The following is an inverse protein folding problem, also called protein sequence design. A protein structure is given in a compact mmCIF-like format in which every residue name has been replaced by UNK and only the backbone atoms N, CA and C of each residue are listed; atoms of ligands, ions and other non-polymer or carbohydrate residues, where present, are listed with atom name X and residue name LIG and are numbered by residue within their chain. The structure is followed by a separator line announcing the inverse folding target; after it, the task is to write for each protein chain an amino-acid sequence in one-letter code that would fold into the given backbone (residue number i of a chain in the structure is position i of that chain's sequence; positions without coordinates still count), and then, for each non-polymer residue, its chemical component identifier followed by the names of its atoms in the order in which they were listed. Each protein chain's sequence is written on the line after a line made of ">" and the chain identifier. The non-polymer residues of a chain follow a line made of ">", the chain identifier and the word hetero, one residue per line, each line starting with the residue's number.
data_IF_889456413567
#
_entry.id   IF_889456413567
#
_cell.length_a   1.000
_cell.length_b   1.000
_cell.length_c   1.000
_cell.angle_alpha   90.00
_cell.angle_beta   90.00
_cell.angle_gamma   90.00
#
_symmetry.space_group_name_H-M   'P 1'
#
loop_
_entity.id
_entity.type
_entity.pdbx_description
1 polymer ?
#
# COMPACT_ATOMS: atom_id res chain seq x y z
N UNK A 1 10.72 -15.73 -72.61
CA UNK A 1 11.80 -16.23 -71.96
C UNK A 1 12.63 -14.47 -71.44
N UNK A 2 12.24 -13.96 -70.46
CA UNK A 2 12.69 -12.78 -69.80
C UNK A 2 12.74 -12.53 -68.34
N UNK A 3 14.11 -12.40 -67.90
CA UNK A 3 14.37 -12.06 -66.24
C UNK A 3 13.65 -10.79 -65.94
N UNK A 4 13.88 -10.09 -64.98
CA UNK A 4 14.28 -9.22 -64.43
C UNK A 4 14.03 -9.03 -62.84
N UNK A 5 14.92 -8.66 -61.96
CA UNK A 5 14.92 -8.32 -60.90
C UNK A 5 13.48 -8.12 -59.84
N UNK A 6 13.40 -8.57 -58.46
CA UNK A 6 12.91 -8.46 -57.82
C UNK A 6 13.54 -8.20 -56.53
N UNK A 7 13.76 -6.82 -56.37
CA UNK A 7 14.57 -6.84 -54.85
C UNK A 7 13.79 -5.28 -54.35
N UNK A 8 13.09 -5.28 -53.30
CA UNK A 8 12.46 -3.99 -52.40
C UNK A 8 12.09 -4.61 -51.15
N UNK A 9 13.08 -4.14 -49.81
CA UNK A 9 12.29 -4.28 -48.54
C UNK A 9 11.70 -5.11 -47.86
N UNK A 10 12.26 -5.65 -47.19
CA UNK A 10 11.55 -6.54 -45.90
C UNK A 10 11.81 -5.53 -45.15
N UNK A 11 10.57 -4.86 -44.79
CA UNK A 11 10.34 -3.85 -43.47
C UNK A 11 10.35 -4.66 -42.50
N UNK A 12 10.90 -4.44 -41.32
CA UNK A 12 10.80 -5.17 -39.68
C UNK A 12 9.94 -4.01 -38.92
N UNK A 13 8.26 -4.65 -39.25
CA UNK A 13 7.49 -4.35 -37.83
C UNK A 13 7.22 -5.26 -36.71
N UNK A 14 8.57 -5.51 -35.99
CA UNK A 14 8.44 -6.09 -34.61
C UNK A 14 7.17 -5.48 -33.82
N UNK A 15 5.82 -5.74 -34.37
CA UNK A 15 5.50 -5.69 -33.30
C UNK A 15 5.06 -7.15 -32.15
N UNK A 16 5.70 -6.76 -31.39
CA UNK A 16 5.81 -6.93 -29.95
C UNK A 16 4.47 -7.19 -29.42
N UNK A 17 3.93 -7.94 -29.82
CA UNK A 17 2.46 -8.50 -29.24
C UNK A 17 3.18 -9.30 -27.66
N UNK A 18 2.90 -8.69 -26.78
CA UNK A 18 3.52 -9.11 -25.47
C UNK A 18 2.18 -9.98 -25.27
N UNK A 19 2.12 -11.37 -25.35
CA UNK A 19 0.91 -12.25 -24.91
C UNK A 19 1.09 -12.22 -23.32
N UNK A 20 0.43 -11.23 -22.70
CA UNK A 20 0.33 -11.51 -21.44
C UNK A 20 -0.51 -13.14 -20.44
N UNK A 21 0.65 -13.51 -20.07
CA UNK A 21 0.40 -15.14 -19.73
C UNK A 21 -0.50 -14.62 -18.90
N UNK A 22 -1.90 -15.58 -18.89
CA UNK A 22 -3.01 -15.60 -18.18
C UNK A 22 -2.69 -16.71 -16.57
N UNK A 23 -1.64 -16.64 -16.29
CA UNK A 23 -1.28 -17.97 -15.20
C UNK A 23 -1.38 -16.89 -14.08
N UNK A 24 -2.02 -16.97 -12.60
CA UNK A 24 -2.18 -15.99 -11.53
C UNK A 24 -2.22 -16.80 -10.66
N UNK A 25 -1.90 -16.48 -9.00
CA UNK A 25 -2.46 -16.77 -7.76
C UNK A 25 -2.77 -15.65 -7.26
N UNK A 26 -4.08 -16.23 -6.38
CA UNK A 26 -4.90 -14.76 -6.02
C UNK A 26 -5.17 -15.49 -4.50
N UNK A 27 -4.09 -14.67 -3.21
CA UNK A 27 -4.62 -15.00 -2.21
C UNK A 27 -5.89 -14.14 -1.62
N UNK A 28 -7.09 -14.47 -0.97
CA UNK A 28 -7.77 -13.66 -0.55
C UNK A 28 -7.73 -13.51 1.27
N UNK A 29 -8.03 -12.50 1.62
CA UNK A 29 -7.77 -12.29 3.16
C UNK A 29 -9.61 -12.94 3.67
N UNK A 30 -9.29 -14.29 3.95
CA UNK A 30 -10.62 -14.75 4.67
C UNK A 30 -11.25 -16.09 4.17
N UNK A 31 -12.64 -16.57 4.34
CA UNK A 31 -12.71 -18.36 3.96
C UNK A 31 -13.45 -18.10 2.72
N UNK A 32 -13.86 -17.17 1.68
CA UNK A 32 -14.36 -17.31 0.88
C UNK A 32 -13.70 -16.66 -0.60
N UNK A 33 -14.98 -16.74 -1.82
CA UNK A 33 -14.31 -16.30 -2.79
C UNK A 33 -14.30 -14.98 -2.93
N UNK A 34 -15.23 -13.78 -2.43
CA UNK A 34 -15.27 -12.82 -2.35
C UNK A 34 -14.68 -12.16 -1.20
N UNK A 35 -13.49 -12.78 -0.34
CA UNK A 35 -12.78 -12.33 0.67
C UNK A 35 -11.73 -11.27 -0.04
N UNK A 36 -11.60 -9.84 0.34
CA UNK A 36 -10.58 -9.31 -0.13
C UNK A 36 -9.58 -9.92 -0.48
N UNK A 37 -8.52 -9.24 -2.23
CA UNK A 37 -7.29 -9.99 -2.51
C UNK A 37 -6.41 -9.07 -1.75
N UNK A 38 -5.03 -10.14 -1.33
CA UNK A 38 -4.20 -10.13 -1.61
C UNK A 38 -2.78 -9.78 -1.53
N UNK A 39 -3.05 -9.79 -3.39
CA UNK A 39 -2.48 -9.77 -4.29
C UNK A 39 -2.65 -10.71 -5.75
N UNK A 40 -1.99 -10.43 -6.84
CA UNK A 40 -2.15 -10.77 -7.42
C UNK A 40 -0.58 -11.88 -8.02
N UNK A 41 -0.14 -12.28 -8.37
CA UNK A 41 0.95 -12.83 -8.15
C UNK A 41 0.94 -13.83 -9.82
N UNK A 42 2.37 -13.52 -10.47
CA UNK A 42 2.50 -14.53 -11.90
C UNK A 42 4.01 -14.13 -12.14
N UNK A 43 4.24 -15.28 -12.53
CA UNK A 43 5.83 -15.30 -13.80
C UNK A 43 6.49 -16.10 -12.64
N UNK A 44 7.61 -15.65 -12.70
CA UNK A 44 9.20 -16.30 -11.79
C UNK A 44 9.43 -16.42 -10.13
N UNK A 45 9.05 -14.80 -9.74
CA UNK A 45 9.32 -14.19 -8.78
C UNK A 45 8.92 -14.13 -7.56
N UNK A 46 9.36 -14.68 -6.46
CA UNK A 46 8.55 -15.60 -5.18
C UNK A 46 8.36 -13.99 -4.96
N UNK A 47 6.95 -14.35 -4.48
CA UNK A 47 5.44 -13.43 -3.73
C UNK A 47 6.38 -13.26 -2.27
N UNK A 48 6.35 -11.98 -1.81
CA UNK A 48 6.48 -11.83 -0.33
C UNK A 48 5.21 -12.62 0.27
N UNK A 49 6.20 -12.83 1.64
CA UNK A 49 5.76 -13.24 2.61
C UNK A 49 3.86 -12.59 3.16
N UNK A 50 2.98 -13.71 2.63
CA UNK A 50 1.55 -13.08 2.60
C UNK A 50 1.13 -13.56 4.14
N UNK A 51 0.63 -12.83 4.46
CA UNK A 51 -0.36 -12.59 6.16
C UNK A 51 -1.51 -12.29 6.43
N UNK A 52 -2.58 -13.44 6.93
CA UNK A 52 -3.75 -13.39 6.88
C UNK A 52 -4.31 -12.35 8.55
N UNK A 53 -4.95 -11.79 8.10
CA UNK A 53 -5.36 -11.05 9.42
C UNK A 53 -6.54 -11.53 10.00
N UNK A 54 -7.17 -12.88 9.75
CA UNK A 54 -7.93 -13.59 10.37
C UNK A 54 -7.03 -15.48 10.20
N UNK A 55 -7.93 -15.98 11.14
CA UNK A 55 -7.57 -17.35 10.79
C UNK A 55 -8.32 -18.37 9.58
N UNK A 56 -8.55 -17.71 8.33
CA UNK A 56 -8.63 -18.36 7.59
C UNK A 56 -7.78 -17.70 5.91
N UNK A 57 -7.82 -18.20 5.23
CA UNK A 57 -6.94 -17.37 3.95
C UNK A 57 -7.97 -18.37 2.47
N UNK A 58 -8.21 -17.77 1.74
CA UNK A 58 -8.33 -18.41 0.58
C UNK A 58 -7.61 -18.54 -0.73
N UNK A 59 -6.85 -19.33 -1.40
CA UNK A 59 -6.45 -19.50 -2.55
C UNK A 59 -6.89 -19.83 -3.88
N UNK A 60 -6.74 -18.67 -4.83
CA UNK A 60 -7.21 -19.07 -6.29
C UNK A 60 -6.06 -19.19 -7.03
N UNK A 61 -5.68 -20.44 -7.87
CA UNK A 61 -5.02 -20.60 -9.00
C UNK A 61 -5.49 -20.52 -10.15
N UNK A 62 -5.38 -20.00 -11.22
CA UNK A 62 -5.94 -19.59 -12.83
C UNK A 62 -4.63 -20.09 -13.79
N UNK A 63 -5.00 -20.70 -14.67
CA UNK A 63 -4.08 -21.48 -15.74
C UNK A 63 -5.22 -20.88 -16.91
N UNK A 64 -4.37 -21.05 -17.84
CA UNK A 64 -5.19 -20.35 -19.32
C UNK A 64 -5.05 -22.06 -20.34
N UNK A 65 -4.85 -21.39 -21.45
CA UNK A 65 -4.97 -23.08 -22.26
C UNK A 65 -4.11 -23.69 -22.77
N UNK A 66 -3.07 -22.66 -22.53
CA UNK A 66 -1.57 -22.29 -23.23
C UNK A 66 -0.14 -22.56 -22.15
N UNK A 67 0.31 -23.82 -22.60
CA UNK A 67 1.76 -23.97 -21.71
C UNK A 67 1.55 -24.39 -20.31
N UNK A 68 2.73 -24.97 -20.25
CA UNK A 68 3.01 -25.64 -18.56
C UNK A 68 4.09 -25.27 -18.30
N UNK A 69 3.96 -25.03 -16.51
CA UNK A 69 5.33 -24.76 -15.69
C UNK A 69 5.14 -25.82 -14.55
N UNK A 70 6.52 -25.93 -13.65
CA UNK A 70 6.34 -26.92 -12.36
C UNK A 70 5.68 -26.07 -11.37
N UNK A 71 4.93 -25.37 -11.50
CA UNK A 71 3.76 -24.86 -10.65
C UNK A 71 4.37 -23.91 -9.48
N UNK A 72 3.75 -23.69 -7.82
CA UNK A 72 4.32 -23.84 -6.69
C UNK A 72 4.21 -23.86 -5.68
N UNK A 73 5.01 -24.20 -5.09
CA UNK A 73 4.58 -24.79 -3.10
C UNK A 73 5.17 -23.68 -2.29
N UNK A 74 4.35 -23.99 -1.53
CA UNK A 74 4.11 -23.10 -0.25
C UNK A 74 3.71 -23.77 1.54
N UNK A 75 4.83 -23.02 1.92
CA UNK A 75 4.66 -23.17 3.19
C UNK A 75 3.23 -22.50 4.44
N UNK A 76 2.64 -22.60 5.13
CA UNK A 76 1.90 -21.71 6.08
C UNK A 76 2.32 -22.13 7.22
N UNK A 77 2.23 -21.19 8.49
CA UNK A 77 2.52 -21.43 9.67
C UNK A 77 1.34 -20.48 10.33
N UNK A 78 0.40 -21.73 11.15
CA UNK A 78 -0.96 -21.26 12.04
C UNK A 78 -0.31 -21.02 13.57
N UNK A 79 0.82 -21.25 14.05
CA UNK A 79 0.97 -20.90 15.22
C UNK A 79 1.50 -19.80 15.85
N UNK A 80 1.21 -18.17 15.03
CA UNK A 80 1.13 -16.83 15.33
C UNK A 80 -0.53 -16.78 16.01
N UNK A 81 -0.27 -16.70 17.80
CA UNK A 81 -1.18 -15.94 18.51
C UNK A 81 -1.66 -14.62 17.86
N UNK A 82 -3.28 -14.36 17.48
CA UNK A 82 -3.78 -13.05 17.72
C UNK A 82 -4.11 -12.99 16.15
N UNK A 83 -4.91 -11.83 16.25
CA UNK A 83 -5.56 -11.33 14.45
C UNK A 83 -4.43 -9.92 14.22
N UNK A 84 -5.03 -9.57 13.05
CA UNK A 84 -3.92 -8.87 12.23
C UNK A 84 -2.49 -8.89 11.81
N UNK A 85 -1.51 -8.19 12.02
CA UNK A 85 -0.30 -7.97 11.34
C UNK A 85 0.70 -6.77 11.16
N UNK A 86 1.62 -7.40 10.55
CA UNK A 86 2.34 -5.53 10.07
C UNK A 86 2.60 -5.78 8.28
N UNK A 87 1.52 -4.48 7.57
CA UNK A 87 1.21 -4.19 6.51
C UNK A 87 2.30 -2.99 6.07
N UNK A 88 3.24 -3.44 4.86
CA UNK A 88 4.03 -3.17 4.45
C UNK A 88 3.75 -2.06 3.18
N UNK A 89 2.97 -2.74 2.50
CA UNK A 89 2.52 -2.19 1.36
C UNK A 89 2.25 -0.33 1.28
N UNK A 90 2.54 0.10 -0.45
CA UNK A 90 1.93 1.28 -0.22
C UNK A 90 0.74 1.72 0.13
N UNK A 91 -0.10 0.88 -0.02
CA UNK A 91 -1.35 0.68 0.52
C UNK A 91 -2.13 -0.77 0.31
N UNK A 92 -3.65 -0.49 0.70
CA UNK A 92 -3.94 -2.08 0.78
C UNK A 92 -4.93 -2.02 1.88
N UNK A 93 -6.13 -2.94 1.71
CA UNK A 93 -6.76 -3.36 2.66
C UNK A 93 -6.57 -4.02 3.66
N UNK A 94 -7.46 -3.83 5.07
CA UNK A 94 -7.87 -4.40 6.03
C UNK A 94 -9.49 -4.21 6.44
N UNK A 95 -9.16 -5.58 7.75
CA UNK A 95 -10.80 -5.82 7.82
C UNK A 95 -11.08 -6.51 9.64
N UNK A 96 -12.00 -6.43 10.06
CA UNK A 96 -11.83 -7.14 11.65
C UNK A 96 -12.20 -8.58 11.01
N UNK A 97 -11.72 -9.53 11.82
CA UNK A 97 -11.66 -10.63 11.64
C UNK A 97 -13.40 -11.48 11.19
N UNK A 98 -13.30 -12.61 10.53
CA UNK A 98 -14.82 -12.96 10.36
C UNK A 98 -15.71 -12.13 9.18
N UNK A 99 -15.00 -10.40 8.83
CA UNK A 99 -15.89 -10.17 8.18
C UNK A 99 -16.13 -10.60 6.68
N UNK A 100 -17.43 -10.45 5.76
CA UNK A 100 -18.67 -9.49 6.30
C UNK A 100 -19.57 -9.98 7.03
N UNK A 101 -18.95 -11.39 8.20
CA UNK A 101 -19.90 -11.57 9.23
C UNK A 101 -19.37 -11.06 10.53
N UNK A 102 -20.38 -10.98 11.96
CA UNK A 102 -19.90 -10.35 13.38
C UNK A 102 -18.33 -10.92 13.49
N UNK A 103 -17.80 -9.95 13.94
CA UNK A 103 -16.22 -10.33 14.62
C UNK A 103 -16.36 -11.41 15.74
N UNK A 104 -14.99 -11.54 16.35
CA UNK A 104 -15.23 -12.24 17.49
C UNK A 104 -14.95 -11.76 18.88
N UNK A 105 -15.39 -12.24 19.97
CA UNK A 105 -15.67 -11.65 20.93
C UNK A 105 -14.13 -11.86 22.05
N UNK A 106 -13.86 -11.34 23.32
CA UNK A 106 -13.16 -11.33 23.74
C UNK A 106 -11.80 -11.20 23.31
N UNK A 107 -11.72 -10.34 22.01
CA UNK A 107 -10.53 -10.62 21.05
C UNK A 107 -9.79 -9.19 20.95
N UNK A 108 -8.55 -9.48 20.77
CA UNK A 108 -7.41 -8.13 20.69
C UNK A 108 -6.72 -8.32 19.09
N UNK A 109 -7.18 -7.47 18.25
CA UNK A 109 -6.40 -7.71 16.95
C UNK A 109 -5.65 -6.10 16.77
N UNK A 110 -4.45 -6.49 16.15
CA UNK A 110 -3.26 -5.30 16.22
C UNK A 110 -2.81 -5.40 14.59
N UNK A 111 -3.01 -4.23 14.36
CA UNK A 111 -2.43 -4.18 12.85
C UNK A 111 -1.29 -2.83 12.55
N UNK A 112 -0.20 -3.10 12.41
CA UNK A 112 0.94 -1.83 11.95
C UNK A 112 1.02 -1.66 10.71
N UNK A 113 0.42 -0.71 10.22
CA UNK A 113 0.36 0.06 8.96
C UNK A 113 1.98 0.60 8.90
N UNK A 114 2.70 -0.02 7.57
CA UNK A 114 4.24 0.62 7.41
C UNK A 114 4.69 1.23 5.96
N UNK A 115 4.60 1.92 5.81
CA UNK A 115 4.51 2.15 4.41
C UNK A 115 6.39 3.12 3.91
N UNK A 116 6.53 3.14 2.91
CA UNK A 116 7.75 3.84 2.51
C UNK A 116 8.21 5.39 3.07
N UNK A 117 8.87 5.34 3.66
CA UNK A 117 10.02 6.23 4.56
C UNK A 117 9.60 7.43 3.94
N UNK A 118 9.10 8.50 4.88
CA UNK A 118 9.06 9.98 4.41
C UNK A 118 7.86 10.31 4.08
N UNK A 119 6.70 9.72 3.48
CA UNK A 119 5.66 9.48 3.11
C UNK A 119 4.35 9.30 4.46
N UNK A 120 3.40 9.69 4.73
CA UNK A 120 1.78 9.72 5.26
C UNK A 120 1.65 8.61 5.07
N UNK A 121 0.50 8.22 5.83
CA UNK A 121 -0.38 6.97 5.16
C UNK A 121 -2.21 8.35 5.37
N UNK A 122 -2.83 7.19 4.74
CA UNK A 122 -4.44 7.76 5.43
C UNK A 122 -5.27 6.27 5.73
N UNK A 123 -6.09 6.61 6.36
CA UNK A 123 -7.01 5.23 6.29
C UNK A 123 -8.10 5.60 6.23
N UNK A 124 -9.23 5.03 5.11
CA UNK A 124 -10.23 5.20 4.93
C UNK A 124 -11.33 3.68 5.45
N UNK A 125 -12.78 4.40 5.78
CA UNK A 125 -13.63 3.15 6.33
C UNK A 125 -14.47 2.85 5.16
N UNK A 126 -14.63 1.94 4.57
CA UNK A 126 -16.11 1.71 3.58
C UNK A 126 -17.22 1.51 4.60
N UNK A 127 -16.53 0.62 5.46
CA UNK A 127 -17.58 -0.61 6.05
C UNK A 127 -17.45 -0.29 7.70
N UNK A 128 -18.18 0.52 9.21
CA UNK A 128 -17.91 0.56 10.08
C UNK A 128 -18.96 0.28 11.27
N UNK A 129 -19.19 -0.97 11.90
CA UNK A 129 -19.98 -1.34 12.72
C UNK A 129 -19.64 -2.07 14.12
N UNK A 130 -18.82 -1.82 15.34
CA UNK A 130 -19.21 -2.45 16.37
C UNK A 130 -19.85 -1.95 17.30
N UNK A 131 -19.75 -2.42 18.94
CA UNK A 131 -20.70 -2.50 19.73
C UNK A 131 -20.99 -0.15 19.87
N UNK A 132 -22.05 0.02 20.21
CA UNK A 132 -22.23 1.48 20.63
C UNK A 132 -21.78 1.28 21.94
N UNK A 133 -20.98 2.58 22.59
CA UNK A 133 -20.98 3.10 24.40
C UNK A 133 -20.38 4.12 23.57
N UNK A 134 -21.34 5.19 24.83
CA UNK A 134 -20.70 6.86 24.68
C UNK A 134 -19.75 7.28 25.05
N UNK A 135 -18.74 5.85 25.31
CA UNK A 135 -17.11 6.22 25.76
C UNK A 135 -16.25 5.53 24.89
N UNK A 136 -17.11 4.10 24.45
CA UNK A 136 -16.64 3.23 23.63
C UNK A 136 -15.65 2.50 24.37
N UNK A 137 -16.37 2.37 25.45
CA UNK A 137 -15.48 0.87 26.52
C UNK A 137 -15.93 -0.40 26.30
N UNK A 138 -16.64 -0.83 25.69
CA UNK A 138 -17.10 -2.23 25.13
C UNK A 138 -16.04 -2.43 23.95
N UNK A 139 -16.49 -2.85 23.09
CA UNK A 139 -15.81 -2.70 21.27
C UNK A 139 -15.43 -1.14 20.94
N UNK A 140 -13.88 -1.70 20.72
CA UNK A 140 -13.19 -0.16 20.16
C UNK A 140 -12.35 -0.43 19.12
N UNK A 141 -12.42 0.53 17.99
CA UNK A 141 -10.90 0.87 17.10
C UNK A 141 -10.16 2.00 17.25
N UNK A 142 -9.40 1.82 17.86
CA UNK A 142 -8.10 2.51 18.61
C UNK A 142 -7.04 2.86 17.32
N UNK A 143 -6.78 4.25 16.52
CA UNK A 143 -6.02 4.59 15.45
C UNK A 143 -4.76 5.22 16.50
N UNK A 144 -3.58 4.75 16.32
CA UNK A 144 -2.23 5.81 16.79
C UNK A 144 -1.10 6.11 15.25
N UNK A 145 -0.90 7.37 15.63
CA UNK A 145 0.47 7.87 14.96
C UNK A 145 1.39 7.64 15.01
N UNK A 146 2.06 6.08 14.76
CA UNK A 146 3.10 5.70 15.16
C UNK A 146 3.40 4.21 14.60
N UNK A 147 4.29 3.16 15.74
CA UNK A 147 4.31 1.90 15.58
C UNK A 147 3.69 1.20 16.15
N UNK A 148 3.22 1.88 17.69
CA UNK A 148 2.90 1.13 18.62
C UNK A 148 1.82 2.16 19.46
N UNK A 149 0.73 1.18 20.67
CA UNK A 149 0.04 2.20 21.46
C UNK A 149 0.27 3.23 22.37
N UNK A 150 1.89 3.07 22.25
CA UNK A 150 1.77 4.40 23.30
C UNK A 150 2.02 6.08 22.11
N UNK A 151 2.06 5.74 20.53
CA UNK A 151 1.98 7.10 20.34
C UNK A 151 0.86 7.62 20.48
N UNK A 152 0.72 8.75 19.89
CA UNK A 152 -0.27 9.90 19.70
C UNK A 152 -1.79 8.85 19.28
N UNK A 153 -2.88 9.31 20.26
CA UNK A 153 -4.08 8.64 19.55
C UNK A 153 -4.94 9.24 18.49
N UNK A 154 -5.02 8.76 17.01
CA UNK A 154 -5.66 9.78 16.11
C UNK A 154 -7.11 9.84 16.56
N UNK A 155 -7.80 8.67 17.06
CA UNK A 155 -8.87 8.51 17.17
C UNK A 155 -8.97 6.79 18.15
N UNK A 156 -10.16 6.85 18.51
CA UNK A 156 -10.97 5.95 19.36
C UNK A 156 -12.30 5.50 18.75
N UNK A 157 -12.93 4.41 18.14
CA UNK A 157 -14.31 4.52 17.16
C UNK A 157 -15.35 3.28 17.76
N UNK A 158 -16.18 3.38 17.63
CA UNK A 158 -17.29 2.52 17.81
C UNK A 158 -18.58 2.42 17.40
N UNK A 159 -20.16 1.77 17.59
CA UNK A 159 -20.88 2.03 16.83
C UNK A 159 -21.41 1.72 15.33
N UNK A 160 -22.16 2.53 14.77
CA UNK A 160 -21.84 2.26 13.29
C UNK A 160 -21.64 3.61 12.30
N UNK A 161 -20.66 4.87 13.33
CA UNK A 161 -21.00 6.01 12.15
C UNK A 161 -19.34 5.43 11.87
N UNK A 162 -19.10 5.77 10.45
CA UNK A 162 -18.41 5.99 9.81
C UNK A 162 -17.29 6.60 10.06
N UNK A 163 -16.04 6.31 10.64
CA UNK A 163 -14.70 7.34 10.80
C UNK A 163 -14.83 8.16 9.80
N UNK A 164 -14.16 9.47 9.85
CA UNK A 164 -13.60 10.55 8.97
C UNK A 164 -12.41 10.02 8.55
N UNK A 165 -12.16 10.55 7.32
CA UNK A 165 -10.42 10.24 6.64
C UNK A 165 -9.66 10.36 7.80
N UNK A 166 -8.54 9.53 8.07
CA UNK A 166 -7.72 9.40 9.28
C UNK A 166 -6.35 9.76 8.74
N UNK A 167 -5.23 10.87 8.78
CA UNK A 167 -3.83 11.15 8.42
C UNK A 167 -3.39 10.65 9.04
N UNK A 168 -1.89 10.19 8.99
CA UNK A 168 -0.90 10.37 10.09
C UNK A 168 0.29 11.36 10.00
N UNK A 169 0.88 11.44 10.71
CA UNK A 169 1.84 12.84 10.28
C UNK A 169 3.64 12.02 9.81
N UNK A 170 3.30 10.50 9.91
CA UNK A 170 4.51 10.01 9.33
C UNK A 170 4.14 8.51 8.55
N UNK A 171 5.56 7.66 8.61
CA UNK A 171 5.28 6.94 7.02
C UNK A 171 4.87 5.25 8.32
N UNK A 172 3.69 5.44 9.41
CA UNK A 172 3.30 3.94 10.24
C UNK A 172 1.82 5.04 10.92
N UNK A 173 1.21 3.69 11.01
CA UNK A 173 -0.23 3.87 11.78
C UNK A 173 -0.13 2.46 12.48
N UNK A 174 -0.56 2.61 13.77
CA UNK A 174 -1.16 1.23 14.45
C UNK A 174 -2.16 1.37 14.62
N UNK A 175 -2.88 0.28 14.40
CA UNK A 175 -4.20 0.15 14.47
C UNK A 175 -5.10 -0.81 15.59
N UNK A 176 -5.44 -1.10 16.51
CA UNK A 176 -6.13 -1.97 17.41
C UNK A 176 -7.59 -2.17 17.45
N UNK A 177 -8.14 -3.49 17.38
CA UNK A 177 -9.22 -3.27 17.67
C UNK A 177 -9.55 -4.45 18.93
N UNK A 178 -10.16 -3.44 19.98
CA UNK A 178 -10.58 -4.53 21.35
C UNK A 178 -11.92 -5.00 21.35
N UNK A 179 -12.48 -6.38 21.43
CA UNK A 179 -13.78 -6.49 21.93
C UNK A 179 -13.95 -7.26 23.39
N UNK A 180 -15.04 -6.82 23.68
CA UNK A 180 -15.36 -7.92 24.79
C UNK A 180 -16.35 -9.11 24.87
N UNK A 181 -16.86 -9.78 25.90
CA UNK A 181 -17.42 -11.19 26.10
C UNK A 181 -18.96 -10.71 25.29
N UNK A 182 -19.37 -9.87 25.15
CA UNK A 182 -21.26 -9.97 24.44
C UNK A 182 -21.05 -8.90 23.64
N UNK A 183 -22.36 -9.34 22.64
CA UNK A 183 -22.59 -8.13 21.57
C UNK A 183 -21.26 -7.75 20.38
N UNK A 184 -21.70 -7.84 18.84
CA UNK A 184 -20.92 -8.31 17.96
C UNK A 184 -21.86 -7.02 16.89
N UNK A 185 -20.86 -6.48 16.10
CA UNK A 185 -21.27 -5.72 15.29
C UNK A 185 -20.89 -6.40 13.80
N UNK A 186 -21.29 -5.98 12.48
CA UNK A 186 -20.66 -6.57 11.22
C UNK A 186 -19.17 -6.03 10.89
N UNK A 187 -18.46 -5.62 11.95
CA UNK A 187 -17.27 -5.11 11.81
C UNK A 187 -17.13 -4.11 10.68
N UNK A 188 -15.12 -4.00 10.57
CA UNK A 188 -15.02 -3.14 9.53
C UNK A 188 -14.69 -3.49 8.49
N UNK A 189 -14.36 -2.89 7.24
CA UNK A 189 -13.30 -2.98 5.83
C UNK A 189 -12.92 -1.48 5.84
N UNK A 190 -11.63 -1.60 5.83
CA UNK A 190 -10.79 -0.07 5.69
C UNK A 190 -10.02 -0.65 4.71
N UNK A 191 -9.64 0.85 3.76
CA UNK A 191 -8.38 0.63 2.95
C UNK A 191 -7.49 1.89 3.61
N UNK A 192 -6.21 1.58 3.35
CA UNK A 192 -4.97 2.45 3.38
C UNK A 192 -4.36 2.75 2.40
N UNK A 193 -3.75 3.75 2.16
CA UNK A 193 -2.47 4.58 1.26
C UNK A 193 -1.62 5.54 1.92
N UNK A 194 -0.26 5.56 1.25
CA UNK A 194 0.64 6.64 1.38
C UNK A 194 0.50 7.85 0.77
N UNK A 195 -0.22 9.05 0.71
CA UNK A 195 -0.40 9.80 0.11
C UNK A 195 1.23 10.91 0.07
N UNK A 196 1.81 11.24 -1.29
CA UNK A 196 3.17 11.95 -1.29
C UNK A 196 2.38 13.16 -2.26
N UNK A 197 1.44 13.04 -2.05
CA UNK A 197 1.15 14.60 -2.78
C UNK A 197 1.39 16.18 -1.47
N UNK A 198 1.56 16.57 -1.77
CA UNK A 198 2.08 18.22 -0.91
C UNK A 198 2.66 17.57 0.59
N UNK A 199 3.36 16.73 0.45
CA UNK A 199 4.10 16.28 1.83
C UNK A 199 4.95 17.67 2.33
N UNK A 200 4.35 18.05 3.54
CA UNK A 200 5.93 18.65 3.90
C UNK A 200 6.42 18.12 5.50
N UNK A 201 7.58 17.67 5.53
CA UNK A 201 8.20 17.17 6.36
C UNK A 201 9.15 18.39 6.85
N UNK A 202 8.28 18.99 7.85
CA UNK A 202 9.14 20.14 9.02
C UNK A 202 10.16 19.35 10.55
N UNK A 203 10.81 20.50 11.01
CA UNK A 203 11.71 20.17 11.95
C UNK A 203 11.94 18.85 11.95
N UNK A 204 12.48 18.22 11.16
CA UNK A 204 13.81 17.16 11.43
C UNK A 204 14.90 17.34 11.26
N UNK A 205 15.61 16.78 12.17
CA UNK A 205 17.38 16.38 11.43
C UNK A 205 17.80 15.87 10.57
N UNK A 206 17.16 14.79 10.10
CA UNK A 206 17.28 13.81 9.59
C UNK A 206 15.71 12.78 9.25
N UNK A 207 16.24 12.24 7.82
CA UNK A 207 15.25 11.24 7.15
C UNK A 207 15.28 10.41 6.23
N UNK A 208 14.53 9.69 5.52
CA UNK A 208 14.51 9.01 4.50
C UNK A 208 13.52 9.38 3.71
N UNK A 209 13.83 9.12 2.77
CA UNK A 209 12.62 9.51 1.36
C UNK A 209 13.17 8.70 0.57
N UNK A 210 12.06 7.68 0.33
CA UNK A 210 11.70 6.64 -0.71
C UNK A 210 10.74 6.54 -1.52
N UNK A 211 10.54 6.12 -2.72
CA UNK A 211 9.51 5.99 -3.84
C UNK A 211 8.27 5.37 -2.87
N UNK A 212 7.33 5.62 -3.39
CA UNK A 212 6.24 4.27 -3.27
C UNK A 212 6.64 2.93 -3.87
N UNK A 213 6.07 2.26 -2.96
CA UNK A 213 6.59 0.39 -3.51
C UNK A 213 7.89 -0.03 -2.70
N UNK A 214 9.02 0.88 -2.87
CA UNK A 214 10.27 0.46 -3.05
C UNK A 214 10.78 -0.42 -1.22
N UNK A 215 11.20 -1.48 -2.30
CA UNK A 215 12.52 -1.78 -2.83
C UNK A 215 11.58 -2.15 -4.35
N UNK A 216 10.70 -2.53 -4.49
CA UNK A 216 9.87 -2.50 -5.94
C UNK A 216 9.69 -1.53 -6.62
N UNK A 217 9.83 -1.88 -7.94
CA UNK A 217 8.86 -0.96 -8.89
C UNK A 217 8.55 0.12 -8.10
N UNK A 218 8.51 1.05 -8.64
CA UNK A 218 7.79 2.38 -8.70
C UNK A 218 5.44 2.50 -9.59
N UNK A 219 5.11 2.97 -9.26
CA UNK A 219 3.85 2.57 -10.22
C UNK A 219 3.89 3.71 -11.43
N UNK A 220 2.99 3.18 -12.59
CA UNK A 220 2.90 4.40 -13.21
C UNK A 220 2.51 5.80 -12.87
N UNK A 221 2.72 6.74 -13.82
CA UNK A 221 1.80 8.12 -13.50
C UNK A 221 1.94 8.48 -12.54
N UNK A 222 2.69 8.28 -11.47
CA UNK A 222 3.01 8.64 -9.84
C UNK A 222 3.59 10.36 -9.99
N UNK A 223 2.64 11.29 -9.35
CA UNK A 223 2.81 12.48 -8.95
C UNK A 223 3.02 12.97 -7.78
N UNK A 224 4.29 12.71 -7.85
CA UNK A 224 4.95 12.55 -5.69
C UNK A 224 5.36 14.32 -5.77
N UNK A 225 5.25 14.77 -4.37
CA UNK A 225 6.00 16.18 -3.95
C UNK A 225 6.09 16.27 -2.57
N UNK A 226 7.26 16.50 -2.29
CA UNK A 226 7.79 16.47 -1.10
C UNK A 226 8.33 17.53 -0.59
N UNK A 227 8.04 18.44 0.55
CA UNK A 227 9.32 19.83 0.77
C UNK A 227 9.85 19.20 1.77
N UNK A 228 10.98 19.00 2.40
CA UNK A 228 11.74 19.51 3.61
C UNK A 228 11.89 20.68 3.95
N UNK A 229 11.69 20.97 4.94
CA UNK A 229 11.88 22.12 6.07
C UNK A 229 12.52 21.86 7.45
N UNK A 230 13.55 22.58 7.20
CA UNK A 230 13.87 22.20 8.52
C UNK A 230 14.46 23.28 9.19
N UNK A 231 14.94 23.66 10.37
CA UNK A 231 14.79 24.60 11.35
C UNK A 231 15.45 26.17 10.63
N UNK A 232 14.76 26.98 10.92
CA UNK A 232 15.16 28.59 10.28
C UNK A 232 16.79 28.31 10.71
N UNK A 233 17.67 29.03 9.56
CA UNK A 233 19.29 29.09 9.47
C UNK A 233 20.00 27.82 9.39
N UNK A 234 19.50 26.89 9.32
CA UNK A 234 19.81 25.81 8.95
C UNK A 234 19.98 25.48 7.33
N UNK A 235 20.80 24.47 7.00
CA UNK A 235 21.17 24.32 5.80
C UNK A 235 21.00 22.55 5.44
N UNK A 236 19.87 22.09 4.34
CA UNK A 236 19.95 20.88 4.08
C UNK A 236 21.04 20.39 3.28
N UNK A 237 21.42 19.36 3.37
CA UNK A 237 22.36 17.96 2.57
C UNK A 237 21.25 16.75 2.18
N UNK A 238 21.42 16.57 1.06
CA UNK A 238 20.70 15.42 0.48
C UNK A 238 21.88 14.49 0.03
N UNK A 239 21.48 12.93 -0.22
CA UNK A 239 22.11 12.13 -0.80
C UNK A 239 21.49 11.02 -1.31
N UNK A 240 21.71 10.22 -2.18
CA UNK A 240 20.83 9.08 -3.11
C UNK A 240 21.26 7.72 -2.11
N UNK A 241 20.83 7.15 -1.71
CA UNK A 241 21.39 5.76 -1.24
C UNK A 241 21.26 5.00 -1.87
N UNK A 242 19.86 4.91 -3.15
CA UNK A 242 19.56 4.22 -4.50
C UNK A 242 19.08 4.73 -5.14
N UNK A 243 19.19 4.29 -6.71
CA UNK A 243 18.14 5.51 -7.62
C UNK A 243 18.41 4.77 -8.62
N UNK A 244 17.11 4.08 -9.44
CA UNK A 244 16.43 3.64 -10.43
C UNK A 244 15.56 3.76 -11.11
N UNK A 245 15.71 4.69 -12.40
CA UNK A 245 14.30 5.26 -13.10
C UNK A 245 14.62 5.05 -14.22
N UNK A 246 13.78 4.80 -14.95
CA UNK A 246 13.65 4.55 -16.68
C UNK A 246 14.24 5.76 -17.13
N UNK A 247 15.13 5.66 -18.23
CA UNK A 247 16.00 6.74 -18.65
C UNK A 247 15.50 7.15 -20.11
N UNK A 248 16.13 8.24 -20.29
CA UNK A 248 15.56 8.96 -21.50
C UNK A 248 16.57 10.36 -21.84
N UNK A 249 16.53 10.77 -23.29
CA UNK A 249 17.61 11.35 -23.95
C UNK A 249 17.73 13.01 -23.09
N UNK A 250 16.86 13.53 -22.47
CA UNK A 250 16.34 14.27 -21.24
C UNK A 250 15.83 14.02 -20.60
N UNK A 251 15.66 13.15 -19.50
CA UNK A 251 15.12 12.92 -18.28
C UNK A 251 13.50 13.19 -19.05
N UNK A 252 12.94 13.16 -20.11
CA UNK A 252 11.38 13.21 -20.41
C UNK A 252 10.83 11.77 -20.48
N UNK A 253 11.07 10.91 -19.58
CA UNK A 253 10.04 9.60 -19.27
C UNK A 253 10.09 9.92 -17.66
N UNK A 254 10.79 8.92 -17.08
CA UNK A 254 10.88 9.18 -15.64
C UNK A 254 11.65 10.25 -14.67
N UNK A 255 11.09 11.28 -13.98
CA UNK A 255 12.16 11.54 -13.52
C UNK A 255 12.40 12.20 -12.47
N UNK A 256 12.69 12.40 -10.98
CA UNK A 256 13.02 13.00 -10.05
C UNK A 256 13.71 14.31 -10.17
N UNK A 257 13.03 15.53 -10.08
CA UNK A 257 13.74 16.87 -9.26
C UNK A 257 13.83 17.43 -8.17
N UNK A 258 14.62 18.02 -7.91
CA UNK A 258 15.05 18.87 -6.69
C UNK A 258 14.67 20.56 -7.18
N UNK A 259 14.12 21.13 -6.34
CA UNK A 259 14.42 22.72 -6.48
C UNK A 259 14.10 23.26 -5.11
N UNK A 260 15.51 24.47 -5.33
CA UNK A 260 15.70 24.90 -3.97
C UNK A 260 14.22 25.96 -4.31
N UNK A 261 14.09 26.58 -2.63
CA UNK A 261 12.94 27.25 -2.49
C UNK A 261 13.01 28.70 -3.01
N UNK A 262 14.02 29.36 -2.99
CA UNK A 262 14.42 30.26 -3.95
C UNK A 262 14.19 30.29 -5.46
N UNK A 263 13.86 29.29 -6.19
CA UNK A 263 13.26 29.43 -7.55
C UNK A 263 12.26 28.28 -7.80
N UNK A 264 11.44 28.24 -6.69
CA UNK A 264 9.74 28.01 -6.36
C UNK A 264 8.84 29.34 -6.01
N UNK A 265 9.22 30.56 -6.09
CA UNK A 265 8.95 31.79 -5.98
C UNK A 265 9.12 32.19 -7.52
N UNK A 266 10.36 31.84 -8.09
CA UNK A 266 10.47 32.71 -9.75
C UNK A 266 9.51 31.78 -10.72
N UNK A 267 9.53 30.60 -10.26
CA UNK A 267 8.23 29.89 -10.87
C UNK A 267 6.80 30.23 -10.59
N UNK A 268 6.56 30.79 -9.94
CA UNK A 268 4.98 31.08 -9.45
C UNK A 268 4.92 32.81 -9.71
N UNK A 269 5.96 33.16 -10.27
CA UNK A 269 5.96 34.56 -10.85
C UNK A 269 5.49 34.59 -12.67
N UNK A 270 5.93 33.42 -13.25
CA UNK A 270 6.45 33.14 -14.71
C UNK A 270 5.02 32.65 -14.87
N UNK A 271 3.72 32.49 -14.22
CA UNK A 271 2.04 32.03 -14.32
C UNK A 271 1.37 32.82 -14.26
N UNK A 272 1.92 34.84 -14.65
CA UNK A 272 0.54 35.86 -14.63
C UNK A 272 1.54 36.30 -15.58
#
# INVERSE_FOLDING_TARGET
>A
MSFHDLNKHHDKTHSEQYTRYSVWVIPLDGGYETSPPLGTYCGTDLPPVIISHGNKLWIKFVSDIFGTRKGFSAEWDGTSAGCGGTLMTASGIFMSPNYPLPYYHNSECYWLLRGNRGTPLEIQFEQFHLEYHPKCNFDYLAVYDGNNSNAKQLGKFCGNQIPQLIHSSGDSMYVKLRTDSSLQGGGFLATYKQVCREVLTVNRSHGILESLNYPNNYSLNEHCNWTIQTTKGNTLNYSFTAFDLEDGSDCDRDFLKGLKETEFTHKQSEKF
#
